data_IF_410045172185
#
_entry.id   IF_410045172185
#
_cell.length_a   1.000
_cell.length_b   1.000
_cell.length_c   1.000
_cell.angle_alpha   90.00
_cell.angle_beta   90.00
_cell.angle_gamma   90.00
#
_symmetry.space_group_name_H-M   'P 1'
#
loop_
_entity.id
_entity.type
_entity.pdbx_description
1 polymer ?
#
# COMPACT_ATOMS: atom_id res chain seq x y z
N UNK A 1 1.28 4.14 -20.71
CA UNK A 1 2.00 3.95 -19.58
C UNK A 1 3.07 3.05 -19.14
N UNK A 2 4.23 2.66 -19.93
CA UNK A 2 5.34 1.84 -20.36
C UNK A 2 6.05 2.85 -19.30
N UNK A 3 5.90 3.83 -19.64
CA UNK A 3 7.09 4.96 -19.20
C UNK A 3 6.74 5.37 -17.20
N UNK A 4 5.39 4.74 -16.92
CA UNK A 4 5.80 4.65 -15.50
C UNK A 4 6.46 3.79 -14.77
N UNK A 5 6.48 2.43 -15.36
CA UNK A 5 6.78 1.17 -14.80
C UNK A 5 8.43 1.62 -14.44
N UNK A 6 9.21 2.03 -15.67
CA UNK A 6 10.52 2.67 -15.79
C UNK A 6 10.87 4.28 -15.24
N UNK A 7 10.37 4.77 -15.40
CA UNK A 7 10.72 6.29 -14.89
C UNK A 7 11.19 6.40 -13.05
N UNK A 8 12.68 6.44 -13.29
CA UNK A 8 13.13 6.30 -12.06
C UNK A 8 13.13 7.58 -10.74
N UNK A 9 12.29 8.78 -11.31
CA UNK A 9 11.51 9.82 -10.81
C UNK A 9 10.16 9.10 -9.88
N UNK A 10 9.46 8.81 -10.61
CA UNK A 10 8.11 7.65 -9.73
C UNK A 10 8.77 7.23 -8.82
N UNK A 11 9.88 5.85 -9.10
CA UNK A 11 10.68 4.87 -8.14
C UNK A 11 10.83 5.87 -7.41
N UNK A 12 11.73 6.87 -7.21
CA UNK A 12 12.09 7.77 -6.25
C UNK A 12 11.21 8.37 -5.28
N UNK A 13 10.00 9.31 -5.68
CA UNK A 13 8.96 9.45 -4.51
C UNK A 13 8.42 8.65 -3.90
N UNK A 14 7.97 7.25 -4.59
CA UNK A 14 6.99 6.45 -4.03
C UNK A 14 7.48 5.22 -3.14
N UNK A 15 9.13 5.03 -3.84
CA UNK A 15 9.69 4.30 -2.77
C UNK A 15 10.81 4.79 -1.67
N UNK A 16 10.62 5.97 -1.77
CA UNK A 16 11.21 7.26 -1.15
C UNK A 16 10.76 7.32 0.14
N UNK A 17 9.13 8.00 -0.11
CA UNK A 17 8.31 8.07 1.13
C UNK A 17 8.21 6.95 1.66
N UNK A 18 7.63 5.96 1.14
CA UNK A 18 7.62 4.50 1.65
C UNK A 18 8.64 3.96 2.85
N UNK A 19 9.89 4.61 2.33
CA UNK A 19 10.87 3.85 3.18
C UNK A 19 11.34 4.95 4.38
N UNK A 20 11.06 6.36 3.81
CA UNK A 20 10.53 6.88 5.28
C UNK A 20 9.71 6.67 6.28
N UNK A 21 8.82 6.95 5.32
CA UNK A 21 7.54 6.37 6.61
C UNK A 21 7.59 5.30 7.55
N UNK A 22 8.30 3.90 6.48
CA UNK A 22 8.52 2.55 7.04
C UNK A 22 9.65 2.95 8.48
N UNK A 23 10.39 3.79 7.66
CA UNK A 23 11.40 3.93 9.36
C UNK A 23 11.13 5.09 10.32
N UNK A 24 10.52 5.80 10.14
CA UNK A 24 9.55 6.72 10.68
C UNK A 24 8.64 5.27 11.46
N UNK A 25 8.09 5.28 11.26
CA UNK A 25 7.26 3.65 12.18
C UNK A 25 8.24 2.97 13.26
N UNK A 26 9.24 2.60 12.20
CA UNK A 26 10.25 1.58 13.28
C UNK A 26 10.82 2.37 14.26
N UNK A 27 11.15 3.81 14.29
CA UNK A 27 11.43 4.84 15.15
C UNK A 27 10.56 5.09 16.43
N UNK A 28 9.24 4.81 15.98
CA UNK A 28 8.02 5.23 16.94
C UNK A 28 7.61 3.79 17.48
N UNK A 29 8.02 2.93 17.70
CA UNK A 29 7.70 1.56 17.82
C UNK A 29 7.74 1.80 19.51
N UNK A 30 6.67 0.84 20.41
CA UNK A 30 6.36 1.24 21.64
C UNK A 30 7.81 -0.12 22.19
N UNK A 31 8.22 0.00 23.18
CA UNK A 31 9.03 -0.74 24.14
C UNK A 31 8.52 -2.21 23.76
N UNK A 32 7.67 -2.30 24.02
CA UNK A 32 6.76 -3.55 24.25
C UNK A 32 6.82 -4.45 23.19
N UNK A 33 7.25 -3.74 21.84
CA UNK A 33 7.09 -4.48 20.53
C UNK A 33 8.09 -5.34 20.18
N UNK A 34 9.35 -4.27 20.26
CA UNK A 34 10.67 -4.66 20.07
C UNK A 34 11.63 -3.39 20.69
N UNK A 35 11.59 -2.97 21.57
CA UNK A 35 11.85 -1.61 22.05
C UNK A 35 13.56 -1.82 22.23
N UNK A 36 14.37 -2.98 22.51
CA UNK A 36 15.79 -3.04 22.55
C UNK A 36 16.11 -3.75 21.11
N UNK A 37 15.26 -4.03 20.46
CA UNK A 37 16.04 -4.54 18.61
C UNK A 37 15.85 -2.76 17.43
N UNK A 38 14.58 -2.14 18.45
CA UNK A 38 14.86 -0.88 17.47
C UNK A 38 15.74 -0.50 16.33
N UNK A 39 17.23 -0.32 17.04
CA UNK A 39 18.06 0.43 16.31
C UNK A 39 18.24 -0.59 15.43
N UNK A 40 18.64 -1.93 16.09
CA UNK A 40 19.10 -3.04 15.06
C UNK A 40 17.98 -3.06 13.88
N UNK A 41 16.61 -3.23 13.87
CA UNK A 41 15.68 -3.39 12.61
C UNK A 41 15.42 -1.86 12.00
N UNK A 42 16.21 -0.79 12.54
CA UNK A 42 16.34 0.64 11.78
C UNK A 42 17.50 0.18 10.86
N UNK A 43 18.47 -0.07 11.95
CA UNK A 43 19.66 -0.29 10.52
C UNK A 43 20.01 -1.48 9.40
N UNK A 44 19.41 -2.33 9.62
CA UNK A 44 18.40 -3.61 8.99
C UNK A 44 18.14 -3.20 7.29
N UNK A 45 16.88 -2.28 8.16
CA UNK A 45 15.80 -2.04 6.77
C UNK A 45 15.82 -0.47 5.91
N UNK A 46 16.99 0.15 6.67
CA UNK A 46 17.32 1.61 6.32
C UNK A 46 18.48 0.54 5.47
N UNK A 47 19.30 0.22 5.62
CA UNK A 47 20.82 -0.27 4.92
C UNK A 47 19.85 -1.35 3.58
N UNK A 48 18.72 -1.93 3.84
CA UNK A 48 18.02 -2.74 2.74
C UNK A 48 17.26 -1.61 1.91
N UNK A 49 16.75 -0.68 2.32
CA UNK A 49 15.84 0.49 1.65
C UNK A 49 17.04 1.40 0.62
N UNK A 50 18.47 1.28 1.21
CA UNK A 50 19.44 2.16 0.45
C UNK A 50 19.95 1.10 -0.84
N UNK A 51 20.12 0.02 -0.27
CA UNK A 51 20.70 -1.51 -1.33
C UNK A 51 19.07 -1.16 -2.57
N UNK A 52 18.53 -1.23 -1.83
CA UNK A 52 17.33 -1.60 -3.30
C UNK A 52 17.25 -0.39 -4.10
N UNK A 53 17.68 0.47 -3.97
CA UNK A 53 17.61 1.79 -5.09
C UNK A 53 18.83 1.36 -5.45
N UNK A 54 20.08 1.04 -5.01
CA UNK A 54 21.68 0.97 -6.30
C UNK A 54 21.21 -0.39 -7.06
N UNK A 55 20.54 -1.61 -6.39
CA UNK A 55 20.33 -2.69 -6.99
C UNK A 55 19.46 -3.28 -8.18
N UNK A 56 17.74 -2.52 -8.02
CA UNK A 56 16.79 -2.67 -8.34
C UNK A 56 16.11 -1.26 -9.04
N UNK A 57 16.54 -1.02 -10.16
CA UNK A 57 16.42 -0.15 -10.65
C UNK A 57 14.88 -0.43 -11.82
N UNK A 58 14.74 -1.55 -12.14
CA UNK A 58 13.25 -1.70 -12.90
C UNK A 58 12.23 -1.61 -12.61
N UNK A 59 11.77 -2.04 -11.53
CA UNK A 59 10.13 -1.84 -10.70
C UNK A 59 10.18 -1.91 -9.91
N UNK A 60 11.24 -0.49 -8.78
CA UNK A 60 11.00 -0.07 -7.48
C UNK A 60 9.81 1.12 -7.57
N UNK A 61 9.44 1.61 -8.48
CA UNK A 61 8.16 1.94 -8.01
C UNK A 61 6.79 1.20 -7.78
N UNK A 62 6.60 0.56 -8.22
CA UNK A 62 5.28 -0.34 -8.17
C UNK A 62 5.63 -1.13 -7.02
N UNK A 63 6.68 -1.44 -6.56
CA UNK A 63 6.75 -1.74 -4.80
C UNK A 63 6.95 -0.76 -4.06
N UNK A 64 7.58 0.51 -4.03
CA UNK A 64 7.35 1.76 -3.60
C UNK A 64 5.85 1.95 -3.15
N UNK A 65 5.20 1.88 -4.04
CA UNK A 65 3.55 2.34 -3.90
C UNK A 65 2.58 1.21 -3.32
N UNK A 66 3.00 -0.40 -3.39
CA UNK A 66 2.13 -1.77 -2.85
C UNK A 66 2.82 -1.21 -1.29
N UNK A 67 4.14 -1.11 -0.85
CA UNK A 67 4.61 -0.53 0.44
C UNK A 67 3.80 0.66 1.05
N UNK A 68 4.18 1.65 0.21
CA UNK A 68 2.86 3.04 1.26
C UNK A 68 1.26 2.18 1.40
N UNK A 69 0.84 1.61 0.72
CA UNK A 69 -0.52 1.01 0.74
C UNK A 69 -0.64 0.13 1.81
N UNK A 70 0.38 -0.90 2.14
CA UNK A 70 0.15 -1.62 3.24
C UNK A 70 0.59 -0.64 4.34
N UNK A 71 1.22 0.21 4.70
CA UNK A 71 1.52 1.15 5.52
C UNK A 71 0.44 2.19 5.51
N UNK A 72 -0.42 2.50 4.73
CA UNK A 72 -1.77 3.05 4.68
C UNK A 72 -3.02 1.83 5.53
N UNK A 73 -2.92 0.84 5.06
CA UNK A 73 -3.86 -0.40 5.94
C UNK A 73 -3.20 -0.50 7.00
N UNK A 74 -2.39 -0.46 7.35
CA UNK A 74 -1.78 -0.66 9.04
C UNK A 74 -2.58 0.54 9.42
N UNK A 75 -2.45 1.57 9.11
CA UNK A 75 -2.73 2.61 10.09
C UNK A 75 -4.66 2.87 9.53
N UNK A 76 -5.08 2.50 8.84
CA UNK A 76 -6.38 2.46 8.65
C UNK A 76 -7.41 1.44 9.47
N UNK A 77 -6.95 -0.16 9.36
CA UNK A 77 -6.86 -1.11 10.66
C UNK A 77 -6.57 -0.83 12.13
N UNK A 78 -5.76 -0.02 12.60
CA UNK A 78 -5.48 0.50 14.15
C UNK A 78 -6.66 1.53 14.20
N UNK A 79 -6.86 2.16 13.46
CA UNK A 79 -7.68 3.70 13.33
C UNK A 79 -9.31 2.52 13.57
N UNK A 80 -9.77 1.16 12.98
CA UNK A 80 -10.61 0.44 13.15
C UNK A 80 -10.82 0.05 14.80
N UNK A 81 -9.85 -0.05 15.42
CA UNK A 81 -9.44 -0.55 16.83
C UNK A 81 -10.38 0.30 17.79
N UNK A 82 -10.82 -0.62 18.56
CA UNK A 82 -12.04 -0.17 19.18
C UNK A 82 -13.07 0.63 18.90
N UNK A 83 -13.90 0.20 17.24
CA UNK A 83 -14.77 0.87 17.08
C UNK A 83 -15.94 0.21 16.68
N UNK A 84 -17.75 0.87 16.89
CA UNK A 84 -18.35 -0.22 16.76
C UNK A 84 -18.51 -1.52 15.87
N UNK A 85 -19.13 -2.50 15.75
CA UNK A 85 -18.97 -3.93 14.89
C UNK A 85 -19.34 -3.31 13.86
N UNK A 86 -20.50 -3.21 13.47
CA UNK A 86 -20.93 -2.64 11.99
C UNK A 86 -20.18 -2.03 10.80
N UNK A 87 -19.92 -0.84 11.31
CA UNK A 87 -18.64 0.01 10.44
C UNK A 87 -17.21 -0.49 10.62
N UNK A 88 -17.01 -1.33 11.64
CA UNK A 88 -15.72 -2.01 11.57
C UNK A 88 -15.54 -3.35 10.59
N UNK A 89 -16.13 -3.95 10.36
CA UNK A 89 -16.72 -4.91 9.34
C UNK A 89 -16.21 -4.75 8.21
N UNK A 90 -17.15 -4.12 7.90
CA UNK A 90 -16.90 -3.59 6.25
C UNK A 90 -15.54 -2.84 6.05
N UNK A 91 -14.80 -1.67 6.57
CA UNK A 91 -13.53 -1.21 6.41
C UNK A 91 -12.31 -2.22 6.78
N UNK A 92 -12.42 -3.31 7.71
CA UNK A 92 -11.34 -4.33 7.88
C UNK A 92 -11.82 -5.33 6.59
N UNK A 93 -12.78 -5.59 6.05
CA UNK A 93 -12.92 -6.27 4.71
C UNK A 93 -12.05 -6.07 3.61
N UNK A 94 -12.54 -4.87 3.52
CA UNK A 94 -11.54 -3.79 2.33
C UNK A 94 -10.62 -3.34 2.16
N UNK A 95 -9.78 -3.60 3.46
CA UNK A 95 -8.70 -2.89 3.91
C UNK A 95 -7.88 -4.49 3.65
N UNK A 96 -8.50 -5.81 4.18
CA UNK A 96 -7.37 -6.67 3.80
C UNK A 96 -7.32 -7.18 2.41
N UNK A 97 -8.45 -6.98 1.52
CA UNK A 97 -8.70 -6.83 -0.13
C UNK A 97 -7.15 -6.27 -0.44
N UNK A 98 -7.42 -4.85 -0.12
CA UNK A 98 -6.18 -3.95 -0.65
C UNK A 98 -4.81 -4.61 -0.15
N UNK A 99 -4.51 -5.28 1.06
CA UNK A 99 -3.18 -5.57 1.77
C UNK A 99 -3.02 -7.38 0.57
N UNK A 100 -3.99 -7.81 0.12
CA UNK A 100 -3.59 -9.14 -0.91
C UNK A 100 -3.50 -8.81 -1.98
N UNK A 101 -3.90 -7.32 -2.67
CA UNK A 101 -3.48 -6.94 -3.62
C UNK A 101 -2.31 -6.43 -4.13
N UNK A 102 -2.13 -5.68 -2.67
CA UNK A 102 -0.58 -4.78 -2.42
C UNK A 102 0.23 -5.89 -2.62
N UNK A 103 0.52 -7.08 -1.76
CA UNK A 103 1.48 -8.25 -1.87
C UNK A 103 1.28 -8.89 -3.26
N UNK A 104 0.27 -9.01 -3.69
CA UNK A 104 0.57 -9.62 -5.26
C UNK A 104 1.21 -8.87 -6.44
N UNK A 105 0.79 -7.40 -6.08
CA UNK A 105 1.69 -6.46 -7.41
C UNK A 105 2.57 -6.17 -6.60
N UNK A 106 3.28 -6.17 -5.46
CA UNK A 106 4.31 -5.40 -5.05
C UNK A 106 5.82 -6.90 -5.53
N UNK A 107 5.44 -8.36 -4.85
CA UNK A 107 5.70 -9.52 -5.76
C UNK A 107 5.96 -9.67 -7.07
N UNK A 108 4.92 -9.34 -8.06
CA UNK A 108 4.73 -9.52 -9.10
C UNK A 108 4.43 -8.27 -9.77
N UNK A 109 5.46 -7.14 -10.38
CA UNK A 109 5.23 -6.06 -10.46
C UNK A 109 4.43 -5.94 -12.20
N UNK A 110 4.78 -7.20 -12.89
CA UNK A 110 4.64 -7.38 -13.95
C UNK A 110 2.82 -7.27 -14.38
N UNK A 111 2.06 -8.14 -12.99
CA UNK A 111 0.57 -8.45 -12.95
C UNK A 111 0.28 -6.70 -13.09
N UNK A 112 0.76 -5.83 -12.76
CA UNK A 112 0.29 -3.94 -12.49
C UNK A 112 0.34 -3.91 -14.21
N UNK A 113 0.80 -4.13 -14.95
CA UNK A 113 1.06 -3.55 -16.70
C UNK A 113 -0.35 -4.86 -17.07
N UNK A 114 0.02 -5.97 -16.84
CA UNK A 114 -1.16 -6.80 -17.63
C UNK A 114 -2.59 -6.36 -17.42
N UNK A 115 -2.53 -5.99 -16.03
CA UNK A 115 -3.85 -5.63 -15.30
C UNK A 115 -4.02 -4.36 -15.79
N UNK A 116 -3.58 -3.32 -16.27
CA UNK A 116 -3.84 -1.89 -16.90
C UNK A 116 -3.84 -2.50 -18.58
N UNK A 117 -3.24 -3.28 -18.93
CA UNK A 117 -3.85 -3.30 -20.60
C UNK A 117 -4.62 -3.91 -20.80
N UNK A 118 -5.13 -5.34 -20.33
CA UNK A 118 -6.52 -5.72 -19.39
C UNK A 118 -7.42 -4.56 -19.60
N UNK A 119 -7.71 -3.64 -18.37
CA UNK A 119 -8.46 -2.85 -17.93
C UNK A 119 -8.86 -1.81 -19.27
N UNK A 120 -7.70 -1.51 -19.96
CA UNK A 120 -7.92 -0.10 -21.09
C UNK A 120 -8.53 -0.56 -22.33
N UNK A 121 -8.19 -2.34 -22.62
CA UNK A 121 -8.24 -3.08 -23.58
C UNK A 121 -9.86 -2.71 -24.55
N UNK A 122 -10.87 -2.34 -23.15
CA UNK A 122 -12.25 -1.78 -23.43
C UNK A 122 -12.76 -0.90 -22.67
N UNK A 123 -13.43 -0.17 -23.28
CA UNK A 123 -13.65 1.18 -22.60
C UNK A 123 -14.56 0.88 -21.53
N UNK A 124 -15.38 0.63 -21.79
CA UNK A 124 -16.29 -0.66 -20.55
C UNK A 124 -16.10 -0.72 -18.84
N UNK A 125 -14.45 -1.44 -19.21
CA UNK A 125 -14.23 -2.08 -18.46
C UNK A 125 -13.75 -1.23 -17.03
N UNK A 126 -12.80 -0.14 -17.30
CA UNK A 126 -12.22 0.97 -16.51
C UNK A 126 -13.59 1.79 -15.67
N UNK A 127 -15.12 1.76 -16.39
CA UNK A 127 -16.07 2.55 -15.77
C UNK A 127 -16.89 1.21 -15.04
N UNK A 128 -16.81 0.24 -15.07
CA UNK A 128 -17.55 -0.70 -14.26
C UNK A 128 -16.33 -0.71 -12.72
N UNK A 129 -14.90 -0.96 -13.14
CA UNK A 129 -14.14 -0.89 -12.37
C UNK A 129 -14.56 0.52 -11.05
N UNK A 130 -14.51 1.52 -11.89
CA UNK A 130 -14.91 2.83 -11.15
C UNK A 130 -15.83 2.72 -10.47
N UNK A 131 -16.96 2.52 -10.66
CA UNK A 131 -18.75 2.29 -10.11
C UNK A 131 -18.48 1.35 -9.26
N UNK A 132 -17.76 0.16 -9.14
CA UNK A 132 -17.43 -0.63 -8.28
C UNK A 132 -16.74 -0.12 -7.35
N UNK A 133 -15.65 0.65 -7.24
CA UNK A 133 -14.84 1.48 -6.76
C UNK A 133 -15.62 2.29 -5.85
N UNK A 134 -16.18 3.08 -6.41
CA UNK A 134 -17.19 4.20 -5.69
C UNK A 134 -18.31 3.73 -5.01
N UNK A 135 -19.06 2.50 -5.45
CA UNK A 135 -20.01 2.10 -4.28
C UNK A 135 -19.17 1.47 -3.52
N UNK A 136 -17.67 1.08 -2.94
CA UNK A 136 -17.34 0.61 -1.82
C UNK A 136 -17.06 1.84 -1.16
N UNK A 137 -16.89 2.59 -1.93
CA UNK A 137 -16.70 4.10 -0.79
C UNK A 137 -17.70 4.51 -0.79
N UNK A 138 -18.86 4.65 -1.02
CA UNK A 138 -19.55 5.17 -0.42
C UNK A 138 -20.34 4.40 0.33
N UNK A 139 -20.70 3.03 0.36
CA UNK A 139 -21.05 2.22 1.59
C UNK A 139 -19.77 2.28 2.70
N UNK A 140 -18.33 2.84 2.83
CA UNK A 140 -17.97 3.30 3.49
C UNK A 140 -18.76 4.33 4.27
N UNK A 141 -18.72 5.64 3.52
CA UNK A 141 -18.84 6.66 3.93
C UNK A 141 -20.76 6.55 4.63
N UNK A 142 -21.56 5.72 3.93
CA UNK A 142 -23.03 5.43 4.66
C UNK A 142 -22.47 4.74 5.51
N UNK A 143 -21.73 3.53 5.76
CA UNK A 143 -21.19 3.02 7.50
C UNK A 143 -20.78 3.67 8.42
N UNK A 144 -20.44 4.82 8.08
CA UNK A 144 -19.88 5.66 9.02
C UNK A 144 -21.02 6.97 9.49
N UNK A 145 -21.96 6.94 9.11
CA UNK A 145 -23.25 7.70 9.71
C UNK A 145 -23.96 6.90 10.06
N UNK A 146 -23.95 5.35 10.54
CA UNK A 146 -24.63 4.07 11.23
C UNK A 146 -23.41 4.15 13.17
N UNK A 147 -22.71 4.99 12.93
CA UNK A 147 -22.06 5.18 14.32
C UNK A 147 -22.97 5.82 15.55
#
# INVERSE_FOLDING_TARGET
MEHFLRSKRAAFWSFGIASVWFLYYIATLGEADFGQYRLWLFLLFGGAAVGAFFKMEDFLSIRGVAACVLLGAKVLLDSAYMQPTSARLVLVTVVYGLIVVSIFVGAMPFLLREFTHWLFEQSERPLVLGSSLASIGTLLVVSSFFY
#
